data_IF_802469253173
#
_entry.id   IF_802469253173
#
_cell.length_a   1.000
_cell.length_b   1.000
_cell.length_c   1.000
_cell.angle_alpha   90.00
_cell.angle_beta   90.00
_cell.angle_gamma   90.00
#
_symmetry.space_group_name_H-M   'P 1'
#
loop_
_entity.id
_entity.type
_entity.pdbx_description
1 polymer ?
#
# COMPACT_ATOMS: atom_id res chain seq x y z
N UNK A 1 -12.60 13.94 -17.34
CA UNK A 1 -10.82 14.10 -17.07
C UNK A 1 -10.15 12.96 -16.41
N UNK A 2 -9.18 12.73 -16.20
CA UNK A 2 -8.47 11.72 -15.47
C UNK A 2 -7.86 12.79 -14.42
N UNK A 3 -8.33 12.41 -13.44
CA UNK A 3 -7.79 13.90 -11.69
C UNK A 3 -6.43 12.91 -11.36
N UNK A 4 -5.85 13.50 -11.32
CA UNK A 4 -3.95 13.11 -11.01
C UNK A 4 -4.13 13.24 -9.59
N UNK A 5 -4.08 12.38 -8.65
CA UNK A 5 -3.59 12.29 -7.34
C UNK A 5 -2.45 12.13 -6.89
N UNK A 6 -1.57 12.74 -5.94
CA UNK A 6 -0.65 12.33 -5.54
C UNK A 6 -0.85 11.68 -4.26
N UNK A 7 -0.61 10.46 -3.83
CA UNK A 7 -0.98 9.28 -2.49
C UNK A 7 0.28 9.11 -1.69
N UNK A 8 0.19 8.92 -0.50
CA UNK A 8 0.98 8.96 0.36
C UNK A 8 0.47 8.11 1.92
N UNK A 9 1.24 7.31 2.46
CA UNK A 9 0.81 6.83 3.57
C UNK A 9 1.28 5.37 4.39
N UNK A 10 1.05 4.95 5.15
CA UNK A 10 1.42 3.33 5.28
C UNK A 10 0.20 2.73 5.99
N UNK A 11 0.09 1.77 5.57
CA UNK A 11 -1.24 0.75 6.18
C UNK A 11 -0.40 -0.59 6.46
N UNK A 12 -0.41 -1.34 7.78
CA UNK A 12 -0.16 -2.16 8.61
C UNK A 12 -0.93 -3.34 7.84
N UNK A 13 -0.72 -4.56 7.60
CA UNK A 13 -1.08 -5.59 7.56
C UNK A 13 -1.37 -6.63 9.00
N UNK A 14 -2.65 -6.29 9.60
CA UNK A 14 -2.61 -7.20 10.86
C UNK A 14 -4.02 -8.85 10.71
N UNK A 15 -3.00 -9.71 11.11
CA UNK A 15 -1.79 -10.17 11.29
C UNK A 15 -0.53 -10.06 9.71
N UNK A 16 0.82 -10.03 9.82
CA UNK A 16 1.15 -10.10 9.18
C UNK A 16 0.94 -11.35 7.71
N UNK A 17 0.93 -10.91 6.50
CA UNK A 17 0.42 -11.56 5.29
C UNK A 17 1.74 -12.64 4.81
N UNK A 18 1.53 -13.57 4.49
CA UNK A 18 2.15 -14.85 4.24
C UNK A 18 3.18 -14.28 2.62
N UNK A 19 4.33 -13.90 2.33
CA UNK A 19 4.32 -13.39 1.05
C UNK A 19 4.07 -14.25 0.05
N UNK A 20 4.18 -15.74 0.02
CA UNK A 20 3.27 -16.61 -0.43
C UNK A 20 1.91 -16.62 -0.82
N UNK A 21 1.12 -16.09 -0.32
CA UNK A 21 -0.06 -15.10 -0.53
C UNK A 21 -0.59 -14.52 -1.58
N UNK A 22 0.58 -13.46 -1.67
CA UNK A 22 0.54 -12.56 -2.79
C UNK A 22 1.25 -12.53 -4.09
N UNK A 23 1.85 -13.68 -4.23
CA UNK A 23 2.60 -14.24 -5.03
C UNK A 23 2.14 -13.54 -6.76
N UNK A 24 1.21 -13.46 -6.96
CA UNK A 24 0.24 -13.69 -7.85
C UNK A 24 -0.53 -12.13 -7.98
N UNK A 25 -0.38 -11.13 -7.22
CA UNK A 25 -0.04 -10.06 -7.06
C UNK A 25 1.07 -9.01 -7.40
N UNK A 26 1.90 -9.98 -6.55
CA UNK A 26 3.35 -9.28 -7.26
C UNK A 26 3.66 -9.60 -8.55
N UNK A 27 3.97 -10.86 -8.72
CA UNK A 27 3.92 -10.79 -10.34
C UNK A 27 3.16 -10.34 -11.10
N UNK A 28 1.83 -9.45 -11.46
CA UNK A 28 1.33 -8.37 -12.04
C UNK A 28 2.00 -7.26 -12.55
N UNK A 29 3.25 -7.18 -11.42
CA UNK A 29 4.06 -5.97 -11.10
C UNK A 29 2.82 -4.73 -10.94
N UNK A 30 1.86 -4.78 -10.01
CA UNK A 30 1.04 -3.59 -9.29
C UNK A 30 1.88 -3.07 -7.81
N UNK A 31 2.92 -4.03 -7.32
CA UNK A 31 3.78 -3.97 -5.77
C UNK A 31 4.86 -4.52 -6.48
N UNK A 32 5.49 -3.93 -5.53
CA UNK A 32 7.15 -4.66 -5.18
C UNK A 32 7.24 -4.66 -3.66
N UNK A 33 8.34 -5.62 -3.48
CA UNK A 33 8.21 -6.06 -2.37
C UNK A 33 9.65 -5.90 -1.87
N UNK A 34 9.91 -4.98 -0.85
CA UNK A 34 10.89 -4.71 0.02
C UNK A 34 11.61 -5.93 0.44
N UNK A 35 13.40 -5.80 0.08
CA UNK A 35 14.07 -7.00 0.69
C UNK A 35 14.08 -6.75 2.45
N UNK A 36 13.86 -7.75 3.21
CA UNK A 36 13.80 -8.14 4.59
C UNK A 36 15.19 -6.93 5.34
N UNK A 37 14.73 -6.81 6.38
CA UNK A 37 15.77 -6.04 6.88
C UNK A 37 16.33 -4.65 6.10
N UNK A 38 14.84 -4.41 5.81
CA UNK A 38 16.17 -2.85 3.98
C UNK A 38 15.67 -1.90 5.78
N UNK A 39 16.85 -0.84 5.74
CA UNK A 39 17.35 0.13 6.22
C UNK A 39 15.81 1.47 5.90
N UNK A 40 15.31 2.04 6.76
CA UNK A 40 14.42 3.67 6.15
C UNK A 40 14.87 4.49 5.16
N UNK A 41 16.60 4.64 5.11
CA UNK A 41 16.84 5.08 3.85
C UNK A 41 16.97 4.40 2.42
N UNK A 42 17.27 3.36 2.22
CA UNK A 42 17.34 2.37 1.44
C UNK A 42 15.59 2.22 0.47
N UNK A 43 14.23 2.27 2.01
CA UNK A 43 13.24 1.80 1.60
C UNK A 43 12.68 2.89 1.05
N UNK A 44 13.24 4.07 1.88
CA UNK A 44 12.79 5.69 1.01
C UNK A 44 13.29 5.79 -0.23
N UNK A 45 14.27 5.62 -0.88
CA UNK A 45 15.15 5.29 -2.21
C UNK A 45 14.12 4.27 -3.03
N UNK A 46 13.81 3.39 -2.49
CA UNK A 46 12.93 2.68 -2.57
C UNK A 46 11.58 2.73 -3.53
N UNK A 47 10.72 3.76 -2.26
CA UNK A 47 9.51 4.10 -2.54
C UNK A 47 9.42 5.28 -3.31
N UNK A 48 10.65 6.26 -3.70
CA UNK A 48 10.54 7.32 -5.05
C UNK A 48 10.92 6.43 -6.37
N UNK A 49 10.92 5.01 -6.47
CA UNK A 49 11.15 4.25 -7.75
C UNK A 49 10.06 3.79 -8.13
N UNK A 50 9.36 2.76 -6.95
CA UNK A 50 8.43 1.57 -7.18
C UNK A 50 6.56 2.13 -6.59
N UNK A 51 7.14 3.40 -6.05
CA UNK A 51 5.68 3.85 -5.12
C UNK A 51 4.79 2.99 -4.41
N UNK A 52 4.46 2.17 -4.54
CA UNK A 52 3.78 1.11 -3.82
C UNK A 52 4.70 -0.17 -3.80
N UNK A 53 5.24 -0.10 -2.39
CA UNK A 53 5.74 -1.19 -1.88
C UNK A 53 5.24 -1.80 -0.39
N UNK A 54 5.77 -3.17 -0.96
CA UNK A 54 4.75 -4.12 0.16
C UNK A 54 6.21 -4.09 1.24
N UNK A 55 6.32 -4.58 2.67
CA UNK A 55 7.42 -4.00 3.37
C UNK A 55 7.52 -5.36 4.55
N UNK A 56 8.49 -6.64 4.13
CA UNK A 56 8.21 -7.35 4.91
C UNK A 56 7.99 -7.35 6.54
N UNK A 57 7.99 -7.95 7.19
CA UNK A 57 8.07 -8.03 9.04
C UNK A 57 9.14 -8.66 9.66
N UNK A 58 10.10 -7.43 9.90
CA UNK A 58 11.15 -7.64 10.45
C UNK A 58 11.21 -9.07 11.55
N UNK A 59 9.93 -9.47 11.98
CA UNK A 59 9.90 -10.57 13.03
C UNK A 59 9.80 -11.89 12.34
N UNK A 60 9.59 -11.93 11.75
CA UNK A 60 9.02 -13.31 10.88
C UNK A 60 10.07 -14.05 9.67
N UNK A 61 11.32 -13.01 9.24
CA UNK A 61 12.70 -13.66 9.18
C UNK A 61 12.47 -13.59 7.58
N UNK A 62 13.35 -14.85 7.10
CA UNK A 62 12.82 -14.97 5.29
C UNK A 62 13.20 -16.89 5.41
N UNK A 63 12.43 -17.26 4.09
CA UNK A 63 12.13 -18.51 3.75
C UNK A 63 13.66 -18.85 2.99
N UNK A 64 13.28 -20.49 2.62
CA UNK A 64 14.83 -20.93 2.49
C UNK A 64 15.28 -20.46 1.21
N UNK A 65 14.74 -19.55 0.19
CA UNK A 65 15.25 -18.88 -1.05
C UNK A 65 15.34 -17.98 -0.06
N UNK A 66 15.55 -17.21 0.65
CA UNK A 66 16.11 -15.93 1.00
C UNK A 66 15.15 -15.07 1.03
N UNK A 67 13.70 -15.86 0.82
CA UNK A 67 12.86 -14.06 0.29
C UNK A 67 11.90 -13.88 1.65
N UNK A 68 11.37 -12.61 1.98
CA UNK A 68 10.41 -12.33 3.20
C UNK A 68 10.04 -13.45 3.76
N UNK A 69 9.68 -13.93 4.75
CA UNK A 69 8.33 -15.01 5.34
C UNK A 69 6.99 -14.16 4.97
N UNK A 70 6.84 -13.26 5.30
CA UNK A 70 5.80 -12.20 5.86
C UNK A 70 5.82 -10.43 5.56
N UNK A 71 4.62 -10.18 5.17
CA UNK A 71 4.48 -8.75 4.53
C UNK A 71 4.09 -8.35 5.94
N UNK A 72 4.17 -7.35 6.39
CA UNK A 72 3.50 -6.04 6.97
C UNK A 72 3.03 -5.29 7.05
N UNK A 73 3.65 -4.40 6.31
CA UNK A 73 3.10 -2.97 5.75
C UNK A 73 3.25 -2.70 4.17
N UNK A 74 2.02 -2.45 3.76
CA UNK A 74 1.99 -1.39 2.05
C UNK A 74 2.36 0.34 3.18
N UNK A 75 3.41 0.46 2.24
CA UNK A 75 3.99 1.81 1.94
C UNK A 75 3.70 2.31 0.90
N UNK A 76 3.11 3.72 0.64
CA UNK A 76 2.63 4.47 -0.93
C UNK A 76 3.66 5.75 -0.76
N UNK A 77 3.95 5.93 -2.05
CA UNK A 77 4.36 7.31 -2.24
C UNK A 77 4.16 7.53 -4.27
N UNK A 78 3.42 7.90 -4.03
CA UNK A 78 2.96 7.87 -5.28
C UNK A 78 2.58 9.06 -5.67
N UNK A 79 3.33 10.20 -6.82
CA UNK A 79 2.87 11.45 -6.77
C UNK A 79 2.20 11.64 -7.99
N UNK A 80 1.42 10.84 -8.92
CA UNK A 80 0.95 10.82 -10.16
C UNK A 80 0.11 9.23 -9.98
N UNK A 81 -0.97 9.33 -9.17
CA UNK A 81 -2.08 8.16 -9.49
C UNK A 81 -3.43 8.24 -9.57
N UNK A 82 -4.48 7.81 -10.69
CA UNK A 82 -5.31 7.83 -11.44
C UNK A 82 -6.19 7.09 -9.78
N UNK A 83 -7.23 7.88 -9.06
CA UNK A 83 -8.03 7.28 -8.47
C UNK A 83 -8.54 5.26 -8.85
N UNK A 84 -8.93 5.91 -10.22
CA UNK A 84 -9.17 4.07 -10.48
C UNK A 84 -8.19 3.20 -9.99
N UNK A 85 -6.74 3.42 -10.46
CA UNK A 85 -5.98 2.86 -9.69
C UNK A 85 -5.47 2.48 -8.34
N UNK A 86 -5.64 3.76 -7.86
CA UNK A 86 -5.67 3.29 -6.28
C UNK A 86 -6.70 2.59 -6.04
N UNK A 87 -7.74 2.68 -6.37
CA UNK A 87 -9.24 1.49 -5.93
C UNK A 87 -8.65 0.27 -6.47
N UNK A 88 -7.95 0.11 -7.97
CA UNK A 88 -8.43 -1.45 -8.28
C UNK A 88 -6.65 -2.05 -7.14
N UNK A 89 -5.86 -1.27 -6.96
CA UNK A 89 -4.97 -1.89 -6.23
C UNK A 89 -5.14 -2.04 -5.14
N UNK A 90 -6.01 -1.58 -3.93
CA UNK A 90 -6.12 -1.88 -2.85
C UNK A 90 -7.37 -2.73 -2.88
N UNK A 91 -8.29 -2.92 -3.64
CA UNK A 91 -9.27 -3.78 -3.70
C UNK A 91 -8.50 -5.41 -3.70
N UNK A 92 -7.79 -5.28 -5.04
CA UNK A 92 -6.71 -6.00 -4.98
C UNK A 92 -5.73 -6.70 -4.65
N UNK A 93 -5.16 -5.89 -3.76
CA UNK A 93 -4.46 -6.49 -2.50
C UNK A 93 -5.35 -6.60 -1.03
N UNK A 94 -6.72 -6.24 -0.98
CA UNK A 94 -7.80 -6.75 -0.33
C UNK A 94 -8.34 -7.84 -0.19
N UNK A 95 -8.65 -8.55 -1.80
CA UNK A 95 -8.88 -9.55 -1.91
C UNK A 95 -8.20 -10.60 -2.03
N UNK A 96 -7.42 -10.58 -1.95
CA UNK A 96 -5.94 -11.29 -1.66
C UNK A 96 -5.46 -11.89 -0.13
N UNK A 97 -5.72 -10.88 0.77
CA UNK A 97 -5.74 -11.08 2.01
C UNK A 97 -6.59 -12.25 2.85
N UNK A 98 -7.83 -11.67 2.44
CA UNK A 98 -8.67 -12.78 2.53
C UNK A 98 -9.83 -12.48 4.13
N UNK A 99 -10.41 -12.42 4.72
CA UNK A 99 -11.22 -12.46 5.72
C UNK A 99 -10.20 -12.27 7.09
N UNK A 100 -9.45 -12.95 7.23
CA UNK A 100 -8.28 -13.46 8.54
C UNK A 100 -7.36 -12.34 8.81
N UNK A 101 -7.45 -11.14 7.88
CA UNK A 101 -6.21 -9.60 8.03
C UNK A 101 -7.66 -8.70 7.63
N UNK A 102 -7.01 -7.45 8.63
CA UNK A 102 -8.06 -6.33 8.84
C UNK A 102 -6.00 -4.89 8.20
N UNK A 103 -6.91 -4.16 7.99
CA UNK A 103 -6.12 -3.03 7.27
C UNK A 103 -5.86 -2.34 8.81
N UNK A 104 -4.90 -1.71 9.36
CA UNK A 104 -4.39 -0.86 10.09
C UNK A 104 -3.76 0.21 9.11
N UNK A 105 -4.71 1.76 9.55
CA UNK A 105 -3.57 3.10 9.07
C UNK A 105 -5.08 3.48 7.61
N UNK A 106 -4.71 4.23 6.63
CA UNK A 106 -4.71 5.06 5.74
C UNK A 106 -3.70 5.46 5.28
N UNK A 107 -4.16 6.19 3.68
CA UNK A 107 -3.08 6.91 2.99
C UNK A 107 -3.72 8.34 2.86
N UNK A 108 -2.95 9.12 2.43
CA UNK A 108 -3.52 10.35 2.22
C UNK A 108 -3.21 11.01 0.67
N UNK A 109 -4.56 11.45 0.20
CA UNK A 109 -4.63 11.93 -1.01
C UNK A 109 -5.03 13.32 -0.89
N UNK A 110 -4.26 13.95 -2.30
CA UNK A 110 -4.49 15.25 -2.41
C UNK A 110 -4.62 15.77 -3.99
N UNK A 111 -5.37 16.10 -4.71
CA UNK A 111 -6.23 16.37 -6.19
C UNK A 111 -5.29 17.19 -6.64
N UNK A 112 -4.60 17.58 -7.74
CA UNK A 112 -3.35 17.76 -8.40
C UNK A 112 -3.97 19.65 -9.20
N UNK A 113 -5.55 19.03 -9.45
CA UNK A 113 -6.04 20.42 -10.09
C UNK A 113 -6.67 21.06 -8.92
N UNK A 114 -7.54 20.71 -7.77
CA UNK A 114 -8.47 21.82 -7.57
C UNK A 114 -7.81 21.41 -5.86
N UNK A 115 -6.42 21.18 -5.49
CA UNK A 115 -5.87 20.99 -4.27
C UNK A 115 -6.69 20.35 -2.74
N UNK A 116 -7.68 19.75 -2.81
CA UNK A 116 -8.64 19.37 -2.76
C UNK A 116 -7.80 17.99 -1.46
N UNK A 117 -7.57 17.62 -0.84
CA UNK A 117 -7.26 16.80 0.54
C UNK A 117 -7.93 15.31 1.08
N UNK A 118 -7.18 14.40 1.56
CA UNK A 118 -7.94 13.53 2.07
C UNK A 118 -7.26 12.38 2.49
N UNK A 119 -7.92 11.45 3.02
CA UNK A 119 -7.41 9.93 3.48
C UNK A 119 -8.86 9.20 2.85
N UNK A 120 -7.94 7.50 2.38
CA UNK A 120 -8.49 6.44 1.51
C UNK A 120 -7.96 5.86 2.80
N UNK A 121 -9.46 4.91 3.19
CA UNK A 121 -9.20 3.95 4.23
C UNK A 121 -9.69 2.39 3.62
N UNK A 122 -8.84 1.99 3.34
CA UNK A 122 -9.16 0.65 2.59
C UNK A 122 -9.84 -0.26 3.59
N UNK A 123 -10.62 -1.10 2.76
CA UNK A 123 -11.58 -2.28 3.26
C UNK A 123 -11.14 -3.49 2.92
N UNK A 124 -11.39 -4.56 4.53
CA UNK A 124 -11.03 -5.85 3.91
C UNK A 124 -12.10 -6.39 2.44
N UNK A 125 -11.86 -8.08 2.18
CA UNK A 125 -12.61 -8.82 1.58
C UNK A 125 -13.26 -8.00 0.18
N UNK A 126 -11.92 -7.28 -0.72
CA UNK A 126 -12.12 -6.45 -1.78
C UNK A 126 -13.09 -5.90 -2.01
N UNK A 127 -13.69 -4.99 -0.62
CA UNK A 127 -14.43 -3.80 -0.78
C UNK A 127 -13.77 -2.37 -1.27
N UNK A 128 -14.24 -1.77 -2.00
CA UNK A 128 -14.23 -0.35 -2.71
C UNK A 128 -13.81 0.40 -1.54
N UNK A 129 -12.30 0.64 -1.03
CA UNK A 129 -11.85 1.97 -0.20
C UNK A 129 -12.66 3.29 -0.34
N UNK A 130 -12.61 3.50 0.93
CA UNK A 130 -13.95 5.39 1.01
C UNK A 130 -12.65 6.22 1.62
N UNK A 131 -12.87 6.95 0.41
CA UNK A 131 -12.69 7.89 0.44
C UNK A 131 -13.21 9.28 1.06
N UNK A 132 -12.59 10.10 2.17
CA UNK A 132 -12.90 11.11 3.17
C UNK A 132 -12.55 12.53 2.55
N UNK A 133 -12.68 13.25 2.45
CA UNK A 133 -12.26 14.93 2.02
C UNK A 133 -12.13 15.37 3.19
N UNK A 134 -10.84 15.77 3.87
CA UNK A 134 -10.79 16.64 4.82
C UNK A 134 -10.48 18.51 4.58
N UNK A 135 -11.57 18.72 4.82
CA UNK A 135 -11.84 20.17 4.44
C UNK A 135 -10.83 21.13 4.95
N UNK A 136 -9.73 21.37 4.15
CA UNK A 136 -8.56 22.84 4.81
C UNK A 136 -8.65 22.67 6.43
N UNK A 137 -8.54 21.28 7.32
CA UNK A 137 -7.97 21.12 8.34
C UNK A 137 -6.82 21.02 7.96
N UNK A 138 -6.09 22.10 8.00
CA UNK A 138 -4.31 22.19 7.73
C UNK A 138 -3.76 20.95 9.68
N UNK A 139 -3.29 19.90 8.77
CA UNK A 139 -2.31 19.26 9.70
C UNK A 139 -1.04 20.14 9.78
#
# INVERSE_FOLDING_TARGET
>A
MAVDFSVEGTIELYPPVPLAQLWELIDGGDFHVAPHGIGETELTALLTREAWVLVPDPASGTDSEGRPAAIKHLRVRDPEAYSFTINHRLMALSAWLGPDHEFDGALRYQDGDVGTKGVIEPFEDGEEPEWHETAGRMW
#
